data_IF_192669767248
#
_entry.id   IF_192669767248
#
_cell.length_a   1.000
_cell.length_b   1.000
_cell.length_c   1.000
_cell.angle_alpha   90.00
_cell.angle_beta   90.00
_cell.angle_gamma   90.00
#
_symmetry.space_group_name_H-M   'P 1'
#
loop_
_entity.id
_entity.type
_entity.pdbx_description
1 polymer ?
#
# COMPACT_ATOMS: atom_id res chain seq x y z
N UNK A 1 -10.40 10.94 -0.06
CA UNK A 1 -10.23 11.49 1.65
C UNK A 1 -9.83 13.11 1.77
N UNK A 2 -10.08 13.74 0.55
CA UNK A 2 -9.97 15.50 0.46
C UNK A 2 -8.28 15.91 1.41
N UNK A 3 -7.40 14.48 0.96
CA UNK A 3 -6.03 14.96 1.42
C UNK A 3 -4.87 15.48 0.27
N UNK A 4 -4.01 15.86 0.05
CA UNK A 4 -3.03 16.19 -1.25
C UNK A 4 -3.22 14.86 -1.89
N UNK A 5 -2.41 15.31 -3.26
CA UNK A 5 -2.50 14.04 -4.17
C UNK A 5 -1.73 13.21 -3.98
N UNK A 6 -1.15 12.20 -4.47
CA UNK A 6 -0.37 11.15 -3.97
C UNK A 6 1.13 11.64 -4.39
N UNK A 7 1.63 12.74 -5.09
CA UNK A 7 2.91 12.95 -4.98
C UNK A 7 3.20 13.95 -4.12
N UNK A 8 1.71 14.47 -2.92
CA UNK A 8 2.40 15.37 -1.78
C UNK A 8 3.51 14.30 -0.87
N UNK A 9 4.35 15.18 -0.28
CA UNK A 9 5.24 15.34 0.59
C UNK A 9 5.16 14.42 1.74
N UNK A 10 3.75 14.88 2.21
CA UNK A 10 2.92 14.31 3.54
C UNK A 10 1.91 13.38 2.99
N UNK A 11 1.89 12.31 2.24
CA UNK A 11 0.57 11.94 1.03
C UNK A 11 -0.30 11.23 2.60
N UNK A 12 -0.10 10.30 3.74
CA UNK A 12 0.07 9.63 4.60
C UNK A 12 -1.65 9.70 5.76
N UNK A 13 -2.45 9.40 5.72
CA UNK A 13 -3.53 9.96 6.79
C UNK A 13 -3.07 9.71 8.07
N UNK A 14 -2.48 8.90 8.32
CA UNK A 14 -1.47 7.52 9.70
C UNK A 14 -0.63 8.05 10.54
N UNK A 15 0.03 8.84 9.53
CA UNK A 15 1.26 9.43 10.20
C UNK A 15 1.40 10.86 9.22
N UNK A 16 2.40 11.80 10.15
CA UNK A 16 3.50 12.41 9.69
C UNK A 16 5.08 12.11 8.63
N UNK A 17 5.05 10.53 7.96
CA UNK A 17 5.69 10.08 7.15
C UNK A 17 5.92 11.23 5.80
N UNK A 18 7.03 11.21 5.83
CA UNK A 18 7.89 11.76 4.60
C UNK A 18 8.20 11.22 3.22
N UNK A 19 8.06 11.74 2.62
CA UNK A 19 8.40 10.56 1.28
C UNK A 19 9.88 10.15 0.70
N UNK A 20 10.88 11.12 1.71
CA UNK A 20 11.92 10.28 2.07
C UNK A 20 12.66 9.32 2.92
N UNK A 21 11.60 9.19 3.76
CA UNK A 21 11.83 8.54 5.18
C UNK A 21 10.58 7.33 5.19
N UNK A 22 9.93 7.04 3.58
CA UNK A 22 8.88 5.81 3.75
C UNK A 22 9.57 4.35 4.13
N UNK A 23 10.83 4.29 3.71
CA UNK A 23 11.30 2.95 3.70
C UNK A 23 11.90 2.81 5.41
N UNK A 24 12.17 3.49 6.17
CA UNK A 24 12.90 3.46 7.66
C UNK A 24 11.48 2.96 8.08
N UNK A 25 11.66 1.59 8.35
CA UNK A 25 11.05 1.09 9.49
C UNK A 25 11.35 0.56 10.93
N UNK A 26 12.49 1.46 11.08
CA UNK A 26 13.01 1.52 12.11
C UNK A 26 12.55 3.43 12.97
N UNK A 27 12.06 3.79 12.50
CA UNK A 27 11.37 4.94 12.74
C UNK A 27 10.01 4.60 13.62
N UNK A 28 9.78 5.14 14.89
CA UNK A 28 8.52 5.39 15.40
C UNK A 28 7.80 6.20 14.87
N UNK A 29 6.58 5.76 14.16
CA UNK A 29 5.72 6.48 13.11
C UNK A 29 4.24 6.07 14.14
N UNK A 30 3.80 7.22 14.76
CA UNK A 30 3.14 7.33 15.44
C UNK A 30 2.03 7.28 14.79
N UNK A 31 0.59 7.03 15.48
CA UNK A 31 -0.43 6.45 14.56
C UNK A 31 -1.26 7.76 14.80
N UNK A 32 -1.26 8.42 14.53
CA UNK A 32 -1.67 10.41 14.69
C UNK A 32 -2.21 10.84 13.05
N UNK A 33 -3.68 11.39 13.20
CA UNK A 33 -3.86 12.60 12.16
C UNK A 33 -2.66 13.31 12.07
N UNK A 34 -2.29 13.01 10.41
CA UNK A 34 -1.48 13.81 9.38
C UNK A 34 -1.61 14.93 9.69
N UNK A 35 -0.60 16.22 10.54
CA UNK A 35 -0.33 17.16 10.97
C UNK A 35 0.03 18.36 10.12
N UNK A 36 1.01 17.40 9.15
CA UNK A 36 2.06 18.37 8.22
C UNK A 36 1.15 17.90 6.59
N UNK A 37 0.12 17.92 6.54
CA UNK A 37 -0.11 17.72 5.25
C UNK A 37 -1.40 19.22 5.17
N UNK A 38 -1.30 20.15 4.07
CA UNK A 38 -2.14 21.39 3.88
C UNK A 38 -3.51 20.10 3.67
N UNK A 39 -4.78 20.31 4.57
CA UNK A 39 -5.87 19.89 4.50
C UNK A 39 -6.79 20.53 3.63
N UNK A 40 -7.62 20.07 2.88
CA UNK A 40 -8.53 20.06 1.68
C UNK A 40 -9.50 19.89 3.03
N UNK A 41 -10.69 20.76 2.23
CA UNK A 41 -12.11 19.96 2.91
C UNK A 41 -12.12 18.65 3.06
N UNK A 42 -12.41 17.38 4.11
CA UNK A 42 -12.86 16.53 3.96
C UNK A 42 -13.97 15.98 3.18
N UNK A 43 -13.83 14.73 1.91
CA UNK A 43 -15.03 14.56 1.52
C UNK A 43 -16.07 14.03 2.24
N UNK A 44 -15.82 13.24 3.49
CA UNK A 44 -17.17 12.83 4.35
C UNK A 44 -16.51 13.18 5.53
N UNK A 45 -16.83 14.47 6.10
CA UNK A 45 -16.79 15.17 7.33
C UNK A 45 -17.68 14.23 8.26
N UNK A 46 -18.68 13.57 7.86
CA UNK A 46 -19.75 12.17 8.77
C UNK A 46 -18.55 11.61 9.44
N UNK A 47 -17.58 11.01 8.90
CA UNK A 47 -16.23 9.81 9.32
C UNK A 47 -15.64 10.31 9.85
N UNK A 48 -15.68 9.98 11.54
CA UNK A 48 -14.21 10.03 11.81
C UNK A 48 -12.76 9.57 10.97
N UNK A 49 -11.87 10.11 10.99
CA UNK A 49 -10.50 9.55 10.40
C UNK A 49 -10.17 8.03 11.05
N UNK A 50 -10.54 7.58 12.40
CA UNK A 50 -9.95 7.01 12.86
C UNK A 50 -10.91 5.37 12.38
N UNK A 51 -11.83 5.91 11.56
CA UNK A 51 -12.79 5.02 11.45
C UNK A 51 -12.26 4.53 9.08
N UNK A 52 -11.03 5.08 9.33
CA UNK A 52 -10.87 4.64 7.68
C UNK A 52 -9.98 4.13 7.61
N UNK A 53 -10.22 2.58 7.32
CA UNK A 53 -9.56 1.53 6.67
C UNK A 53 -9.13 1.39 5.64
N UNK A 54 -7.69 1.62 5.58
CA UNK A 54 -6.89 0.47 4.08
C UNK A 54 -7.51 -0.32 3.32
N UNK A 55 -7.30 0.31 2.40
CA UNK A 55 -8.54 -0.91 0.92
C UNK A 55 -7.48 -2.19 0.90
N UNK A 56 -8.03 -3.38 1.33
CA UNK A 56 -6.83 -4.28 0.81
C UNK A 56 -6.91 -4.50 -0.59
N UNK A 57 -7.95 -4.24 -1.36
CA UNK A 57 -7.94 -4.53 -2.51
C UNK A 57 -6.72 -3.71 -3.05
N UNK A 58 -6.43 -2.51 -3.37
CA UNK A 58 -6.02 -1.34 -3.59
C UNK A 58 -4.08 -1.40 -3.07
N UNK A 59 -4.21 -1.88 -1.80
CA UNK A 59 -2.98 -2.55 -1.07
C UNK A 59 -2.42 -3.54 -2.15
N UNK A 60 -2.79 -4.82 -2.47
CA UNK A 60 -2.62 -5.91 -3.03
C UNK A 60 -2.04 -5.27 -4.93
N UNK A 61 -2.82 -4.24 -5.65
CA UNK A 61 -3.04 -3.88 -6.48
C UNK A 61 -1.51 -2.77 -6.67
N UNK A 62 -1.67 -2.27 -5.97
CA UNK A 62 -0.38 -0.70 -6.18
C UNK A 62 1.11 -1.60 -5.26
N UNK A 63 1.22 -2.29 -5.03
CA UNK A 63 2.42 -3.41 -4.34
C UNK A 63 2.63 -4.16 -5.25
N UNK A 64 1.62 -5.37 -5.64
CA UNK A 64 2.13 -6.09 -6.76
C UNK A 64 2.64 -4.76 -8.10
N UNK A 65 2.39 -4.01 -8.37
CA UNK A 65 2.45 -3.23 -9.82
C UNK A 65 3.77 -2.60 -9.14
N UNK A 66 4.38 -2.51 -8.09
CA UNK A 66 5.46 -2.20 -7.76
C UNK A 66 6.50 -3.42 -7.94
N UNK A 67 6.88 -4.62 -7.17
CA UNK A 67 7.47 -5.49 -7.86
C UNK A 67 7.61 -5.87 -9.50
N UNK A 68 5.95 -5.70 -10.14
CA UNK A 68 6.43 -6.08 -11.53
C UNK A 68 7.10 -4.96 -12.01
N UNK A 69 7.14 -3.55 -12.16
CA UNK A 69 7.30 -2.61 -12.34
C UNK A 69 9.22 -2.52 -12.17
N UNK A 70 9.63 -2.73 -10.82
CA UNK A 70 11.00 -2.65 -10.79
C UNK A 70 11.50 -4.03 -11.26
N UNK A 71 10.86 -5.55 -11.44
CA UNK A 71 11.56 -6.55 -11.95
C UNK A 71 11.65 -5.79 -13.79
N UNK A 72 10.35 -5.62 -14.62
CA UNK A 72 10.60 -5.04 -15.76
C UNK A 72 11.68 -4.49 -16.36
N UNK A 73 11.49 -3.25 -15.34
CA UNK A 73 12.45 -1.93 -15.61
C UNK A 73 14.33 -2.69 -15.64
N UNK A 74 14.13 -3.41 -15.11
CA UNK A 74 15.28 -4.20 -15.00
C UNK A 74 15.48 -5.49 -16.33
N UNK A 75 14.51 -6.60 -16.66
CA UNK A 75 14.66 -7.01 -17.87
C UNK A 75 14.50 -5.94 -19.17
N UNK A 76 13.85 -5.10 -19.34
CA UNK A 76 13.80 -4.19 -20.52
C UNK A 76 15.40 -3.40 -20.61
N UNK A 77 16.51 -3.68 -19.47
CA UNK A 77 17.52 -2.69 -19.77
C UNK A 77 18.63 -4.13 -20.61
N UNK A 78 18.01 -5.29 -20.61
CA UNK A 78 18.89 -5.95 -21.12
C UNK A 78 18.99 -6.10 -22.43
N UNK A 79 19.65 -6.30 -23.24
CA UNK A 79 20.07 -6.43 -24.80
C UNK A 79 19.08 -7.21 -25.74
N UNK A 80 19.14 -8.69 -24.61
CA UNK A 80 17.98 -9.61 -25.68
C UNK A 80 16.61 -9.96 -25.08
N UNK A 81 16.25 -8.45 -24.18
CA UNK A 81 14.55 -8.83 -23.90
C UNK A 81 13.56 -8.75 -25.11
N UNK A 82 14.07 -7.94 -26.47
CA UNK A 82 12.67 -8.16 -27.12
C UNK A 82 13.64 -9.41 -27.71
N UNK A 83 14.49 -10.16 -27.90
CA UNK A 83 14.98 -11.22 -28.47
C UNK A 83 14.33 -13.11 -28.02
N UNK A 84 14.55 -12.75 -26.53
CA UNK A 84 14.10 -14.13 -25.77
C UNK A 84 13.38 -13.61 -24.84
N UNK A 85 13.76 -12.91 -23.54
CA UNK A 85 13.22 -12.63 -22.37
C UNK A 85 11.30 -12.30 -22.40
N UNK A 86 11.40 -11.05 -23.64
CA UNK A 86 9.96 -10.93 -24.04
C UNK A 86 9.40 -12.77 -23.49
N UNK A 87 9.60 -13.37 -24.98
CA UNK A 87 8.24 -14.24 -25.26
C UNK A 87 8.65 -15.15 -23.80
N UNK A 88 10.09 -15.40 -23.23
CA UNK A 88 9.57 -16.45 -21.98
C UNK A 88 8.87 -15.81 -21.20
N UNK A 89 8.75 -14.83 -20.63
CA UNK A 89 8.20 -14.24 -19.39
C UNK A 89 6.58 -14.17 -20.21
N UNK A 90 6.04 -13.68 -21.67
CA UNK A 90 4.89 -14.26 -21.94
C UNK A 90 4.65 -15.12 -21.55
N UNK A 91 5.15 -16.54 -22.14
CA UNK A 91 4.68 -18.24 -21.99
C UNK A 91 4.86 -18.50 -20.79
N UNK A 92 5.54 -18.15 -19.56
CA UNK A 92 5.67 -18.02 -18.07
C UNK A 92 4.30 -17.91 -17.42
N UNK A 93 3.90 -16.25 -18.02
CA UNK A 93 2.33 -16.07 -17.87
C UNK A 93 1.23 -16.85 -18.25
N UNK A 94 1.59 -17.65 -19.10
CA UNK A 94 0.73 -18.37 -20.07
C UNK A 94 0.58 -19.72 -19.54
N UNK A 95 1.68 -20.48 -18.71
CA UNK A 95 1.58 -21.40 -18.25
C UNK A 95 0.93 -21.34 -16.83
N UNK A 96 0.87 -20.43 -15.95
CA UNK A 96 0.28 -20.19 -14.74
C UNK A 96 -1.71 -19.58 -15.09
N UNK A 97 -1.72 -19.89 -16.63
CA UNK A 97 -3.17 -19.03 -17.26
C UNK A 97 -3.51 -17.55 -17.02
N UNK A 98 -2.73 -16.60 -17.15
CA UNK A 98 -2.51 -15.40 -17.27
C UNK A 98 -2.49 -14.70 -18.16
N UNK A 99 -3.56 -14.36 -18.76
CA UNK A 99 -3.45 -13.34 -20.11
C UNK A 99 -1.68 -12.10 -19.45
N UNK A 100 -0.75 -12.04 -20.41
CA UNK A 100 0.26 -11.27 -20.18
C UNK A 100 0.84 -11.24 -21.61
N UNK A 101 1.00 -9.97 -21.88
CA UNK A 101 1.42 -9.28 -23.15
C UNK A 101 2.40 -8.19 -23.11
N UNK A 102 3.54 -7.88 -23.58
CA UNK A 102 4.54 -6.55 -23.62
C UNK A 102 4.14 -6.18 -25.14
N UNK A 103 3.57 -4.41 -24.85
CA UNK A 103 4.02 -3.59 -26.24
C UNK A 103 4.29 -2.88 -25.78
N UNK A 104 4.66 -2.10 -27.38
CA UNK A 104 4.89 -0.56 -27.39
C UNK A 104 4.06 0.66 -27.66
N UNK A 105 4.59 1.90 -26.70
CA UNK A 105 3.11 2.83 -26.99
C UNK A 105 3.31 3.15 -28.86
N UNK A 106 2.45 3.33 -28.99
CA UNK A 106 1.74 3.70 -30.28
C UNK A 106 2.56 5.43 -31.08
N UNK A 107 2.47 6.35 -29.59
CA UNK A 107 3.01 7.53 -29.63
C UNK A 107 4.36 7.87 -29.59
N UNK A 108 5.37 6.65 -28.56
CA UNK A 108 6.54 7.41 -28.86
C UNK A 108 7.61 6.02 -29.02
N UNK A 109 6.83 4.76 -29.76
CA UNK A 109 7.52 3.70 -30.13
C UNK A 109 8.32 3.32 -29.68
N UNK A 110 9.30 3.65 -28.04
CA UNK A 110 10.49 3.67 -27.44
C UNK A 110 10.07 3.33 -26.30
N UNK A 111 8.99 3.06 -25.33
CA UNK A 111 8.83 2.54 -24.38
C UNK A 111 7.82 1.47 -24.43
N UNK A 112 8.52 -0.04 -23.51
CA UNK A 112 7.88 -1.01 -23.36
C UNK A 112 7.13 -0.73 -22.29
N UNK A 113 5.78 -1.03 -22.67
CA UNK A 113 4.24 -1.20 -21.14
C UNK A 113 4.11 -2.84 -21.56
N UNK A 114 3.13 -2.93 -20.99
CA UNK A 114 2.37 -4.49 -20.55
C UNK A 114 1.37 -4.26 -19.82
N UNK A 115 0.48 -5.39 -19.81
CA UNK A 115 -1.04 -5.70 -19.71
C UNK A 115 -1.30 -5.34 -18.02
N UNK A 116 -1.78 -4.31 -17.83
CA UNK A 116 -2.15 -4.60 -16.50
C UNK A 116 -3.21 -5.50 -15.86
N UNK A 117 -2.44 -6.19 -14.47
CA UNK A 117 -3.74 -7.33 -14.22
C UNK A 117 -4.48 -6.80 -13.01
N UNK A 118 -5.87 -7.66 -13.01
CA UNK A 118 -6.74 -7.64 -12.39
C UNK A 118 -6.05 -8.14 -10.64
N UNK A 119 -6.99 -7.69 -9.83
CA UNK A 119 -6.60 -8.90 -8.63
C UNK A 119 -6.25 -9.98 -8.43
N UNK A 120 -7.85 -10.73 -9.38
CA UNK A 120 -7.19 -12.21 -9.17
C UNK A 120 -6.08 -12.97 -10.07
N UNK A 121 -5.68 -12.01 -11.01
CA UNK A 121 -4.56 -12.28 -11.61
C UNK A 121 -3.23 -11.88 -10.96
N UNK A 122 -3.35 -10.82 -9.88
CA UNK A 122 -2.10 -10.66 -9.42
C UNK A 122 -1.92 -11.57 -8.21
N UNK A 123 -3.12 -12.08 -7.63
CA UNK A 123 -2.86 -13.54 -6.96
C UNK A 123 -2.03 -14.41 -7.61
N UNK A 124 -2.76 -15.08 -8.64
CA UNK A 124 -2.07 -15.93 -9.06
C UNK A 124 -0.66 -15.48 -9.74
N UNK A 125 -0.14 -14.75 -9.98
CA UNK A 125 1.11 -14.51 -10.36
C UNK A 125 1.99 -14.06 -9.11
N UNK A 126 1.57 -13.65 -8.02
CA UNK A 126 2.24 -13.83 -6.87
C UNK A 126 2.70 -15.03 -6.08
N UNK A 127 1.89 -15.75 -6.22
CA UNK A 127 1.96 -17.24 -5.88
C UNK A 127 2.93 -18.48 -6.82
N UNK A 128 2.36 -17.85 -8.15
CA UNK A 128 3.26 -19.05 -9.22
C UNK A 128 3.87 -18.48 -10.49
N UNK A 129 3.58 -16.96 -10.51
CA UNK A 129 4.85 -16.71 -11.83
C UNK A 129 6.25 -16.90 -10.99
N UNK A 130 7.56 -17.74 -11.82
CA UNK A 130 8.56 -17.97 -11.72
C UNK A 130 9.33 -16.86 -11.55
N UNK A 131 9.98 -15.86 -10.97
CA UNK A 131 10.58 -14.78 -10.80
C UNK A 131 12.12 -15.12 -10.79
N UNK A 132 12.71 -16.19 -10.15
CA UNK A 132 13.74 -16.71 -10.04
C UNK A 132 14.52 -16.75 -11.46
N UNK A 133 13.87 -17.40 -12.41
CA UNK A 133 14.12 -17.68 -13.64
C UNK A 133 14.57 -17.08 -15.19
N UNK A 134 14.16 -15.55 -14.46
CA UNK A 134 14.49 -14.18 -15.16
C UNK A 134 15.46 -13.69 -14.98
N UNK A 135 15.92 -13.94 -13.40
CA UNK A 135 16.77 -12.69 -12.98
C UNK A 135 18.38 -13.55 -12.66
N UNK A 136 19.32 -13.11 -13.48
CA UNK A 136 20.97 -13.44 -13.28
C UNK A 136 21.76 -13.24 -12.34
N UNK A 137 22.07 -14.54 -11.66
CA UNK A 137 22.85 -14.37 -10.32
C UNK A 137 22.61 -14.56 -9.14
N UNK A 138 23.16 -14.06 -8.12
CA UNK A 138 23.14 -14.54 -6.60
C UNK A 138 22.00 -13.91 -6.04
N UNK A 139 21.20 -13.52 -6.57
CA UNK A 139 20.01 -12.85 -6.32
C UNK A 139 18.62 -12.95 -6.60
N UNK A 140 18.73 -14.45 -7.09
CA UNK A 140 17.31 -14.61 -7.74
C UNK A 140 16.33 -15.44 -6.83
N UNK A 141 17.28 -16.17 -5.91
CA UNK A 141 16.42 -16.54 -4.43
C UNK A 141 15.82 -15.38 -3.45
N UNK A 142 16.25 -14.75 -3.54
CA UNK A 142 16.15 -13.53 -2.96
C UNK A 142 15.12 -12.92 -3.29
N UNK A 143 15.07 -12.26 -4.70
CA UNK A 143 13.66 -11.67 -5.30
C UNK A 143 12.31 -12.62 -5.60
N UNK A 144 12.27 -13.91 -5.60
CA UNK A 144 11.86 -15.37 -5.65
C UNK A 144 10.84 -14.64 -4.32
N UNK A 145 11.92 -15.31 -2.92
CA UNK A 145 11.53 -14.99 -1.70
C UNK A 145 10.46 -13.76 -1.12
N UNK A 146 11.16 -12.38 -1.99
CA UNK A 146 10.75 -11.36 -1.70
C UNK A 146 9.16 -11.02 -2.29
N UNK A 147 8.94 -11.67 -3.70
CA UNK A 147 7.72 -11.93 -3.68
C UNK A 147 6.45 -12.63 -3.30
N UNK A 148 6.94 -14.25 -2.79
CA UNK A 148 6.88 -15.11 -1.95
C UNK A 148 6.11 -14.58 -0.63
N UNK A 149 7.10 -13.79 -0.01
CA UNK A 149 6.50 -13.12 1.49
C UNK A 149 5.77 -12.12 1.19
N UNK A 150 5.79 -11.06 0.21
CA UNK A 150 4.41 -10.45 -0.06
C UNK A 150 3.11 -11.15 -0.05
N UNK A 151 3.02 -12.13 -0.87
CA UNK A 151 1.94 -13.09 -1.19
C UNK A 151 1.53 -13.48 0.41
N UNK A 152 2.30 -14.21 1.16
CA UNK A 152 2.07 -15.11 2.36
C UNK A 152 1.69 -13.61 3.11
N UNK A 153 2.12 -12.65 3.57
CA UNK A 153 1.82 -11.57 4.42
C UNK A 153 0.09 -10.96 3.45
N UNK A 154 -0.01 -11.08 2.31
CA UNK A 154 -1.53 -10.21 1.80
C UNK A 154 -2.26 -11.41 1.97
N UNK A 155 -2.05 -13.23 2.03
CA UNK A 155 -2.72 -14.25 2.49
C UNK A 155 -3.38 -14.10 4.28
N UNK A 156 -2.21 -13.54 4.87
CA UNK A 156 -2.11 -13.23 6.09
C UNK A 156 -3.77 -12.80 6.51
N UNK A 157 -3.94 -11.39 5.68
CA UNK A 157 -4.80 -10.78 5.87
C UNK A 157 -6.57 -11.23 6.01
N UNK A 158 -6.76 -12.72 5.22
CA UNK A 158 -7.60 -13.27 4.87
C UNK A 158 -7.94 -13.84 6.41
N UNK A 159 -6.81 -14.08 7.68
CA UNK A 159 -7.32 -14.79 8.17
C UNK A 159 -8.43 -14.50 9.18
N UNK A 160 -9.42 -15.24 9.51
CA UNK A 160 -10.59 -14.80 10.35
C UNK A 160 -10.72 -14.61 12.02
N UNK A 161 -9.69 -15.05 12.49
CA UNK A 161 -9.43 -15.39 13.48
C UNK A 161 -7.84 -15.19 13.74
N UNK A 162 -6.87 -13.89 14.17
CA UNK A 162 -5.96 -13.44 14.61
C UNK A 162 -5.43 -13.50 16.37
N UNK A 163 -4.41 -14.12 16.63
CA UNK A 163 -4.21 -13.70 18.09
C UNK A 163 -3.07 -12.56 18.30
N UNK A 164 -3.11 -12.18 19.08
CA UNK A 164 -1.93 -11.14 19.15
C UNK A 164 -1.10 -11.33 19.08
N UNK A 165 -0.14 -12.30 19.41
CA UNK A 165 1.22 -12.49 18.87
C UNK A 165 1.00 -13.04 17.26
N UNK A 166 0.05 -13.83 16.73
CA UNK A 166 -0.30 -13.41 14.89
C UNK A 166 -0.20 -12.02 14.38
N UNK A 167 -0.50 -11.15 15.45
CA UNK A 167 -0.60 -9.42 14.54
C UNK A 167 0.81 -9.18 14.81
N UNK A 168 1.42 -9.57 15.92
CA UNK A 168 3.14 -8.96 16.40
C UNK A 168 3.80 -9.10 15.01
N UNK A 169 3.62 -10.62 15.07
CA UNK A 169 4.48 -11.54 14.31
C UNK A 169 4.25 -10.76 12.44
N UNK A 170 2.84 -10.18 12.16
CA UNK A 170 2.83 -9.85 10.93
C UNK A 170 3.24 -8.44 10.89
N UNK A 171 2.95 -7.64 11.56
CA UNK A 171 4.45 -6.85 11.91
C UNK A 171 5.75 -6.53 11.16
N UNK A 172 6.53 -7.34 12.39
CA UNK A 172 7.68 -7.86 11.93
C UNK A 172 7.97 -8.20 10.80
N UNK A 173 6.81 -9.31 10.70
CA UNK A 173 7.71 -10.02 9.00
C UNK A 173 7.30 -8.53 8.44
N UNK A 174 6.32 -7.79 7.91
CA UNK A 174 6.16 -6.84 7.18
C UNK A 174 6.87 -5.67 7.07
N UNK A 175 7.25 -4.77 8.16
CA UNK A 175 8.64 -4.43 8.03
C UNK A 175 10.38 -5.37 7.63
N UNK A 176 10.22 -6.39 7.81
CA UNK A 176 11.47 -7.15 7.74
C UNK A 176 11.28 -7.09 6.11
N UNK A 177 9.84 -7.24 5.57
CA UNK A 177 9.55 -7.26 4.20
C UNK A 177 10.42 -6.10 3.42
N UNK A 178 10.12 -5.00 4.08
CA UNK A 178 10.55 -3.35 3.59
C UNK A 178 12.12 -3.32 3.75
N UNK A 179 12.53 -3.75 4.78
CA UNK A 179 14.00 -3.93 5.30
C UNK A 179 14.78 -4.74 3.60
N UNK A 180 14.57 -6.14 3.40
CA UNK A 180 14.77 -6.56 2.49
C UNK A 180 14.65 -6.17 1.04
N UNK A 181 13.36 -5.55 0.56
CA UNK A 181 13.12 -4.63 -0.70
C UNK A 181 14.43 -3.68 -0.79
N UNK A 182 14.42 -3.02 0.09
CA UNK A 182 15.54 -1.33 0.01
C UNK A 182 16.85 -2.05 0.63
N UNK A 183 16.97 -3.43 1.15
CA UNK A 183 18.58 -3.57 1.94
C UNK A 183 19.76 -2.93 0.56
N UNK A 184 20.57 -1.97 1.50
CA UNK A 184 21.67 -1.57 0.44
C UNK A 184 22.57 -2.83 -0.41
N UNK A 185 23.27 -2.42 -1.17
CA UNK A 185 24.75 -3.48 -1.63
C UNK A 185 25.56 -3.25 -0.81
N UNK A 186 25.93 -4.09 -0.35
CA UNK A 186 26.97 -4.62 1.14
C UNK A 186 28.19 -5.10 0.43
N UNK A 187 29.25 -4.32 1.01
CA UNK A 187 30.49 -4.39 0.32
C UNK A 187 31.48 -3.90 -0.26
N UNK A 188 32.89 -3.92 -0.62
CA UNK A 188 33.68 -2.85 -1.33
C UNK A 188 32.85 -2.61 -3.21
N UNK A 189 32.72 -1.40 -3.50
CA UNK A 189 32.83 -1.46 -5.12
C UNK A 189 33.68 -2.20 -5.52
N UNK A 190 33.11 -3.09 -6.83
CA UNK A 190 34.13 -3.79 -7.72
C UNK A 190 35.13 -5.43 -6.91
N UNK A 191 34.10 -5.55 -5.59
CA UNK A 191 34.80 -6.97 -5.08
C UNK A 191 33.55 -7.83 -5.52
N UNK A 192 34.22 -9.38 -5.06
CA UNK A 192 33.43 -10.57 -5.50
C UNK A 192 32.51 -10.61 -4.66
N UNK A 193 33.23 -10.68 -3.58
CA UNK A 193 31.88 -10.15 -2.17
C UNK A 193 31.28 -9.43 -1.78
N UNK A 194 30.77 -8.47 -2.70
CA UNK A 194 29.71 -7.52 -3.19
C UNK A 194 28.04 -8.58 -3.04
N UNK A 195 27.58 -7.90 -1.95
CA UNK A 195 26.14 -8.45 -2.27
C UNK A 195 24.98 -7.66 -2.49
N UNK A 196 24.38 -7.73 -3.73
CA UNK A 196 23.87 -6.26 -4.51
C UNK A 196 22.60 -6.22 -3.80
N UNK A 197 22.40 -4.93 -4.08
CA UNK A 197 21.35 -4.70 -3.27
C UNK A 197 19.50 -5.18 -4.14
N UNK A 198 18.67 -5.07 -3.57
CA UNK A 198 17.17 -5.65 -4.54
C UNK A 198 16.93 -4.21 -4.87
N UNK A 199 16.31 -3.83 -4.32
CA UNK A 199 15.84 -2.32 -5.10
C UNK A 199 15.88 -0.93 -4.20
N UNK A 200 15.98 0.04 -4.62
CA UNK A 200 15.98 1.56 -3.96
C UNK A 200 14.72 1.68 -3.02
N UNK A 201 15.66 2.43 -1.98
CA UNK A 201 14.85 2.96 -0.68
C UNK A 201 13.68 3.93 -1.94
N UNK A 202 14.33 4.64 -2.67
CA UNK A 202 13.16 5.05 -3.34
C UNK A 202 11.82 5.06 -4.02
N UNK A 203 12.09 3.65 -4.07
CA UNK A 203 10.92 2.60 -5.08
C UNK A 203 9.73 2.13 -3.47
N UNK A 204 10.42 2.43 -2.49
CA UNK A 204 9.18 1.90 -1.27
C UNK A 204 7.51 3.10 -1.84
N UNK A 205 6.89 2.56 -1.87
CA UNK A 205 5.72 3.48 -2.27
C UNK A 205 4.88 3.75 -0.98
N UNK A 206 4.14 4.90 -0.95
CA UNK A 206 3.00 4.98 0.39
C UNK A 206 1.63 3.66 0.39
N UNK A 207 2.05 2.51 -0.10
CA UNK A 207 0.69 1.59 -0.42
C UNK A 207 2.31 0.61 0.64
N UNK A 208 2.96 0.39 0.00
CA UNK A 208 4.27 -0.63 1.20
C UNK A 208 4.35 0.24 2.51
N UNK A 209 4.67 1.33 2.97
CA UNK A 209 4.45 2.28 4.06
C UNK A 209 3.38 1.26 5.23
N UNK A 210 1.94 1.64 4.42
CA UNK A 210 1.03 1.89 5.32
C UNK A 210 0.66 0.37 4.96
N UNK A 211 1.02 -0.42 4.20
CA UNK A 211 0.90 -2.18 4.73
C UNK A 211 2.18 -2.11 5.84
N UNK A 212 3.13 -2.10 5.62
CA UNK A 212 4.12 -2.38 7.03
C UNK A 212 3.64 -1.86 8.49
N UNK A 213 3.18 -0.39 8.43
CA UNK A 213 3.29 0.31 9.46
C UNK A 213 1.71 0.51 9.98
N UNK A 214 0.67 0.48 9.36
CA UNK A 214 -0.75 0.50 10.10
C UNK A 214 -1.74 -0.61 9.75
N UNK A 215 -1.64 -1.36 8.85
CA UNK A 215 -2.12 -2.31 8.53
C UNK A 215 -2.36 -3.31 9.41
N UNK A 216 -1.45 -3.44 10.45
CA UNK A 216 -1.41 -4.33 11.86
C UNK A 216 -2.39 -4.15 12.97
N UNK A 217 -2.93 -2.55 13.12
CA UNK A 217 -3.85 -1.82 14.01
C UNK A 217 -5.04 -2.27 13.30
N UNK A 218 -5.64 -2.56 12.27
CA UNK A 218 -6.81 -2.86 12.14
C UNK A 218 -6.97 -4.44 12.33
N UNK A 219 -6.30 -5.51 12.59
CA UNK A 219 -6.54 -6.22 13.36
C UNK A 219 -7.41 -6.72 14.30
N UNK A 220 -6.98 -5.75 15.37
CA UNK A 220 -7.75 -5.37 16.73
C UNK A 220 -8.94 -4.29 16.54
N UNK A 221 -9.62 -4.27 15.96
CA UNK A 221 -10.04 -3.05 16.15
C UNK A 221 -11.79 -3.06 15.67
N UNK A 222 -11.67 -3.68 14.11
CA UNK A 222 -12.42 -3.64 13.35
C UNK A 222 -12.36 -4.95 12.05
N UNK A 223 -13.00 -6.00 12.32
CA UNK A 223 -13.47 -6.67 11.12
C UNK A 223 -13.14 -5.79 9.63
N UNK A 224 -12.26 -5.87 8.66
CA UNK A 224 -12.11 -5.34 7.21
C UNK A 224 -13.03 -4.83 6.76
N UNK A 225 -14.26 -5.29 7.28
CA UNK A 225 -16.07 -4.76 7.07
C UNK A 225 -16.48 -3.90 8.10
N UNK A 226 -15.17 -2.88 8.45
CA UNK A 226 -15.35 -1.44 8.88
C UNK A 226 -16.89 -1.22 10.06
N UNK A 227 -16.42 -0.93 11.43
CA UNK A 227 -17.39 -0.35 12.52
C UNK A 227 -16.97 -0.66 13.94
N UNK A 228 -17.00 0.31 14.08
CA UNK A 228 -16.39 0.89 15.83
C UNK A 228 -17.30 0.22 17.02
N UNK A 229 -18.17 0.97 16.54
CA UNK A 229 -19.67 0.97 17.77
C UNK A 229 -20.74 0.04 17.32
N UNK A 230 -20.26 -1.14 16.50
CA UNK A 230 -21.36 -2.35 16.28
C UNK A 230 -22.69 -1.38 14.84
N UNK A 231 -22.22 -0.68 14.48
CA UNK A 231 -22.58 0.30 13.27
C UNK A 231 -21.69 0.70 12.51
N UNK A 232 -22.09 -0.06 11.07
CA UNK A 232 -21.47 0.45 9.98
C UNK A 232 -21.22 1.01 9.38
N UNK A 233 -20.21 1.40 8.95
CA UNK A 233 -20.09 2.98 8.10
C UNK A 233 -21.12 3.49 6.97
N UNK A 234 -21.42 2.72 6.30
CA UNK A 234 -22.92 2.84 5.64
C UNK A 234 -23.88 4.09 6.81
N UNK A 235 -23.77 3.08 8.22
CA UNK A 235 -25.32 4.06 8.90
C UNK A 235 -25.23 5.26 9.31
N UNK A 236 -23.67 5.60 9.74
CA UNK A 236 -23.25 6.71 9.88
C UNK A 236 -23.18 7.77 8.63
N UNK A 237 -22.94 7.33 7.44
CA UNK A 237 -23.25 8.14 6.07
C UNK A 237 -24.68 8.70 6.11
N UNK A 238 -25.31 7.65 6.33
CA UNK A 238 -26.79 7.71 6.26
C UNK A 238 -27.27 8.81 7.29
N UNK A 239 -26.97 8.44 8.88
CA UNK A 239 -27.34 9.36 9.61
C UNK A 239 -27.08 10.88 9.59
N UNK A 240 -25.67 11.39 8.96
CA UNK A 240 -25.13 12.36 8.53
C UNK A 240 -26.18 12.72 7.48
N UNK A 241 -26.54 12.15 6.55
CA UNK A 241 -26.70 12.80 5.50
C UNK A 241 -28.52 13.12 5.79
N UNK A 242 -29.29 12.24 6.62
CA UNK A 242 -30.86 12.59 7.31
C UNK A 242 -30.48 13.83 8.02
N UNK A 243 -29.62 13.78 8.97
CA UNK A 243 -29.58 15.25 9.39
C UNK A 243 -29.26 16.30 8.97
N UNK A 244 -28.52 16.03 7.54
CA UNK A 244 -28.74 17.72 7.09
C UNK A 244 -29.88 17.83 6.46
N UNK A 245 -30.29 16.95 6.33
CA UNK A 245 -31.72 17.31 4.98
C UNK A 245 -32.61 17.47 6.32
N UNK A 246 -33.03 16.81 7.35
CA UNK A 246 -33.68 17.29 8.67
C UNK A 246 -33.71 18.42 8.40
N UNK A 247 -32.10 19.34 8.70
CA UNK A 247 -31.78 20.42 8.86
C UNK A 247 -31.89 21.44 7.86
N UNK A 248 -32.10 21.17 6.88
CA UNK A 248 -32.48 21.97 5.31
C UNK A 248 -33.99 21.80 5.28
N UNK A 249 -34.81 21.12 5.57
CA UNK A 249 -36.38 21.24 5.59
C UNK A 249 -37.23 22.33 6.70
N UNK A 250 -36.53 22.11 8.04
CA UNK A 250 -36.64 22.93 8.56
C UNK A 250 -36.34 24.19 9.03
N UNK A 251 -35.53 24.51 7.85
CA UNK A 251 -34.42 25.70 8.19
C UNK A 251 -34.00 26.05 9.21
N UNK A 252 -33.60 25.21 10.38
CA UNK A 252 -32.76 25.13 10.95
C UNK A 252 -30.99 25.68 10.75
N UNK A 253 -30.62 26.85 11.73
CA UNK A 253 -29.67 27.45 11.49
C UNK A 253 -28.32 26.07 11.77
N UNK A 254 -26.97 26.11 11.13
CA UNK A 254 -26.13 25.08 10.82
C UNK A 254 -25.60 25.29 11.67
N UNK A 255 -25.26 26.50 12.42
CA UNK A 255 -24.11 27.54 13.01
C UNK A 255 -24.57 27.10 14.93
N UNK A 256 -23.84 25.99 15.37
CA UNK A 256 -23.81 26.38 16.78
C UNK A 256 -22.43 27.43 17.11
N UNK A 257 -23.52 28.48 17.19
CA UNK A 257 -22.40 29.86 18.12
C UNK A 257 -22.52 28.54 19.71
N UNK A 258 -21.12 28.56 19.45
CA UNK A 258 -20.87 28.27 21.56
C UNK A 258 -21.21 29.13 22.45
N UNK A 259 -21.96 29.27 22.89
CA UNK A 259 -22.94 29.73 24.27
C UNK A 259 -21.58 29.26 25.02
N UNK A 260 -20.60 29.87 25.66
CA UNK A 260 -19.93 29.55 26.91
C UNK A 260 -20.90 30.03 27.89
N UNK A 261 -21.63 28.82 28.15
CA UNK A 261 -22.15 28.89 29.68
C UNK A 261 -21.05 29.23 30.79
N UNK A 262 -20.86 30.29 31.13
CA UNK A 262 -19.83 30.28 32.61
C UNK A 262 -20.88 30.00 33.60
N UNK A 263 -20.82 28.85 34.24
CA UNK A 263 -20.90 28.48 35.39
C UNK A 263 -19.73 28.66 36.30
N UNK A 264 -20.29 30.26 37.19
CA UNK A 264 -19.48 30.22 38.36
C UNK A 264 -21.32 31.12 39.14
N UNK A 265 -21.47 29.80 40.04
CA UNK A 265 -22.55 30.79 40.84
C UNK A 265 -22.31 31.56 42.00
N UNK A 266 -22.59 33.06 41.96
CA UNK A 266 -22.55 34.07 43.27
C UNK A 266 -22.22 33.16 44.77
N UNK A 267 -21.12 34.03 45.19
CA UNK A 267 -21.71 34.43 46.85
C UNK A 267 -21.51 35.58 46.78
#
# INVERSE_FOLDING_TARGET
MGQSAPNSKYFYLYCDCEETSRWDMNRTWNNTVNTKCERKSQLFPAINQENYIPDELHLLLHISDVLMECLFADLIKNKDFSKQIKSAIELAFKNIKVHFEFFQSKSTGKQWNWTSLMGPYKKIMLEKFPVSQFIPGTCEDDIEKLWREFYRLYMFLHKAHLSDQEIDQFEIDAQNWIHIFCHPTQGCINSSIQIPGLYKKEDVTPYMHVFAKHVCLFFGGTTMDGGTDGKSVVYNIMSFENRQLFYLINNTPKKIVARNINVNKEN
#
